data_IF_976892856429
#
_entry.id   IF_976892856429
#
_cell.length_a   1.000
_cell.length_b   1.000
_cell.length_c   1.000
_cell.angle_alpha   90.00
_cell.angle_beta   90.00
_cell.angle_gamma   90.00
#
_symmetry.space_group_name_H-M   'P 1'
#
loop_
_entity.id
_entity.type
_entity.pdbx_description
1 polymer ?
2 non-polymer ?
3 non-polymer ?
4 non-polymer ?
5 water ?
#
# COMPACT_ATOMS: atom_id res chain seq x y z
N UNK A 3 -10.39 -14.98 11.39
CA UNK A 3 -10.56 -15.23 9.93
C UNK A 3 -11.63 -14.32 9.32
N UNK A 4 -12.63 -13.94 10.10
CA UNK A 4 -13.73 -13.10 9.62
C UNK A 4 -13.40 -11.60 9.83
N UNK A 5 -12.21 -11.30 10.32
CA UNK A 5 -11.93 -9.96 10.73
C UNK A 5 -11.35 -9.09 9.64
N UNK A 6 -11.35 -7.79 9.90
CA UNK A 6 -10.90 -6.80 8.93
C UNK A 6 -9.40 -6.98 8.62
N UNK A 7 -8.56 -7.31 9.61
CA UNK A 7 -7.12 -7.46 9.35
C UNK A 7 -6.87 -8.58 8.33
N UNK A 8 -7.49 -9.73 8.56
CA UNK A 8 -7.39 -10.84 7.64
C UNK A 8 -7.96 -10.51 6.26
N UNK A 9 -9.08 -9.76 6.22
CA UNK A 9 -9.66 -9.38 4.94
C UNK A 9 -8.66 -8.52 4.15
N UNK A 10 -8.02 -7.56 4.81
CA UNK A 10 -7.08 -6.69 4.17
C UNK A 10 -5.85 -7.46 3.70
N UNK A 11 -5.31 -8.33 4.56
CA UNK A 11 -4.12 -9.11 4.16
C UNK A 11 -4.44 -10.02 2.98
N UNK A 12 -5.59 -10.66 2.99
CA UNK A 12 -5.98 -11.54 1.92
C UNK A 12 -6.18 -10.79 0.60
N UNK A 13 -6.78 -9.61 0.66
CA UNK A 13 -6.97 -8.79 -0.51
C UNK A 13 -5.64 -8.30 -1.05
N UNK A 14 -4.71 -7.94 -0.17
CA UNK A 14 -3.40 -7.53 -0.60
C UNK A 14 -2.72 -8.66 -1.39
N UNK A 15 -2.78 -9.87 -0.85
CA UNK A 15 -2.20 -11.01 -1.55
C UNK A 15 -2.83 -11.23 -2.91
N UNK A 16 -4.16 -11.21 -2.95
CA UNK A 16 -4.91 -11.38 -4.18
C UNK A 16 -4.45 -10.36 -5.23
N UNK A 17 -4.22 -9.11 -4.81
CA UNK A 17 -3.74 -8.08 -5.75
C UNK A 17 -2.31 -8.34 -6.21
N UNK A 18 -1.46 -8.71 -5.28
CA UNK A 18 -0.04 -8.86 -5.58
C UNK A 18 0.23 -9.99 -6.56
N UNK A 19 -0.51 -11.09 -6.43
CA UNK A 19 -0.26 -12.27 -7.25
C UNK A 19 -0.65 -12.09 -8.70
N UNK A 20 -1.44 -11.07 -9.02
CA UNK A 20 -1.81 -10.85 -10.41
C UNK A 20 -0.59 -10.56 -11.29
N UNK A 21 0.50 -10.06 -10.72
CA UNK A 21 1.67 -9.71 -11.50
C UNK A 21 3.00 -10.27 -10.97
N UNK A 22 2.93 -11.21 -10.05
CA UNK A 22 4.11 -11.79 -9.44
C UNK A 22 4.04 -13.30 -9.38
N UNK A 23 5.21 -13.92 -9.57
CA UNK A 23 5.34 -15.37 -9.42
C UNK A 23 5.38 -15.71 -7.95
N UNK A 24 4.72 -16.80 -7.59
CA UNK A 24 4.61 -17.24 -6.21
C UNK A 24 5.59 -18.35 -5.88
N UNK A 25 6.20 -18.22 -4.71
CA UNK A 25 6.98 -19.29 -4.06
C UNK A 25 6.32 -19.57 -2.70
N UNK A 26 5.36 -20.48 -2.70
CA UNK A 26 4.63 -20.78 -1.47
C UNK A 26 5.44 -21.76 -0.64
N UNK A 27 5.63 -21.45 0.63
CA UNK A 27 6.39 -22.34 1.55
C UNK A 27 5.70 -22.23 2.90
N UNK A 28 4.84 -23.19 3.19
CA UNK A 28 4.17 -23.18 4.49
C UNK A 28 3.40 -21.90 4.74
N UNK A 29 3.69 -21.20 5.84
CA UNK A 29 2.89 -20.04 6.13
C UNK A 29 3.33 -18.79 5.41
N UNK A 30 4.35 -18.87 4.54
CA UNK A 30 4.84 -17.69 3.83
C UNK A 30 4.70 -17.89 2.33
N UNK A 31 4.57 -16.77 1.61
CA UNK A 31 4.65 -16.82 0.16
C UNK A 31 5.57 -15.70 -0.31
N UNK A 32 6.58 -16.09 -1.07
CA UNK A 32 7.44 -15.12 -1.75
C UNK A 32 6.84 -14.74 -3.07
N UNK A 33 6.92 -13.48 -3.40
CA UNK A 33 6.26 -12.90 -4.58
C UNK A 33 7.33 -12.16 -5.38
N UNK A 34 7.62 -12.67 -6.58
CA UNK A 34 8.73 -12.16 -7.43
C UNK A 34 8.15 -11.51 -8.68
N UNK A 35 8.46 -10.23 -8.87
CA UNK A 35 8.03 -9.47 -10.03
C UNK A 35 8.96 -9.74 -11.18
N UNK A 36 8.52 -9.47 -12.41
CA UNK A 36 9.42 -9.50 -13.55
C UNK A 36 10.58 -8.51 -13.41
N UNK A 37 10.28 -7.30 -12.93
CA UNK A 37 11.29 -6.25 -12.76
C UNK A 37 12.11 -6.47 -11.48
N UNK A 38 13.34 -5.98 -11.48
CA UNK A 38 14.23 -6.12 -10.29
C UNK A 38 14.10 -5.02 -9.27
N UNK A 39 13.24 -4.03 -9.50
CA UNK A 39 13.05 -2.95 -8.53
C UNK A 39 12.76 -3.59 -7.17
N UNK A 40 13.53 -3.25 -6.15
CA UNK A 40 13.59 -4.15 -4.99
C UNK A 40 12.23 -4.35 -4.32
N UNK A 41 11.45 -3.29 -4.20
CA UNK A 41 10.22 -3.34 -3.43
C UNK A 41 9.08 -4.00 -4.17
N UNK A 42 9.25 -4.30 -5.45
CA UNK A 42 8.28 -5.04 -6.23
C UNK A 42 8.27 -6.53 -5.90
N UNK A 43 9.26 -7.01 -5.18
CA UNK A 43 9.31 -8.40 -4.75
C UNK A 43 9.37 -8.45 -3.22
N UNK A 44 8.54 -9.28 -2.59
CA UNK A 44 8.49 -9.36 -1.13
C UNK A 44 7.79 -10.65 -0.76
N UNK A 45 7.91 -11.00 0.52
CA UNK A 45 7.12 -12.08 1.09
C UNK A 45 5.94 -11.52 1.89
N UNK A 46 4.84 -12.27 1.92
CA UNK A 46 3.70 -11.98 2.76
C UNK A 46 3.19 -13.30 3.37
N UNK A 47 2.20 -13.21 4.26
CA UNK A 47 1.61 -14.43 4.80
C UNK A 47 0.84 -15.19 3.71
N UNK A 48 1.06 -16.48 3.62
CA UNK A 48 0.37 -17.30 2.65
C UNK A 48 -1.10 -17.47 2.94
N UNK A 49 -1.45 -17.49 4.24
CA UNK A 49 -2.79 -17.83 4.71
C UNK A 49 -3.18 -16.88 5.86
N UNK A 50 -3.54 -15.62 5.54
CA UNK A 50 -4.06 -14.72 6.57
C UNK A 50 -5.23 -15.31 7.31
N UNK A 51 -5.27 -15.15 8.62
CA UNK A 51 -6.38 -15.63 9.43
C UNK A 51 -6.34 -17.11 9.85
N UNK A 52 -5.29 -17.82 9.40
CA UNK A 52 -5.11 -19.24 9.67
C UNK A 52 -3.90 -19.41 10.60
N UNK A 53 -4.02 -20.25 11.65
CA UNK A 53 -2.89 -20.47 12.56
C UNK A 53 -1.72 -21.05 11.81
N UNK A 54 -0.52 -20.71 12.24
CA UNK A 54 0.67 -21.28 11.67
C UNK A 54 1.49 -22.04 12.68
N UNK A 55 2.33 -22.90 12.17
CA UNK A 55 3.20 -23.70 12.98
C UNK A 55 4.58 -23.06 12.91
N UNK A 56 5.07 -22.53 14.05
CA UNK A 56 6.37 -21.86 14.02
C UNK A 56 7.52 -22.74 13.58
N UNK A 57 7.37 -24.06 13.75
CA UNK A 57 8.44 -24.99 13.40
C UNK A 57 8.73 -24.95 11.91
N UNK A 58 7.75 -24.58 11.08
CA UNK A 58 7.90 -24.54 9.63
C UNK A 58 8.66 -23.31 9.16
N UNK A 59 8.71 -22.29 9.97
CA UNK A 59 9.21 -21.00 9.48
C UNK A 59 10.68 -21.03 9.02
N UNK A 60 11.61 -21.69 9.74
CA UNK A 60 12.98 -21.65 9.25
C UNK A 60 13.13 -22.20 7.82
N UNK A 61 12.55 -23.35 7.55
CA UNK A 61 12.57 -23.94 6.21
C UNK A 61 11.85 -23.03 5.22
N UNK A 62 10.71 -22.46 5.63
CA UNK A 62 9.97 -21.60 4.70
C UNK A 62 10.80 -20.38 4.29
N UNK A 63 11.38 -19.73 5.27
CA UNK A 63 12.19 -18.58 5.02
C UNK A 63 13.39 -18.91 4.15
N UNK A 64 14.08 -20.01 4.44
CA UNK A 64 15.20 -20.36 3.59
C UNK A 64 14.78 -20.69 2.18
N UNK A 65 13.63 -21.31 2.01
CA UNK A 65 13.12 -21.61 0.69
C UNK A 65 12.90 -20.30 -0.12
N UNK A 66 12.27 -19.33 0.52
CA UNK A 66 12.02 -18.06 -0.12
C UNK A 66 13.30 -17.29 -0.34
N UNK A 67 14.18 -17.28 0.64
CA UNK A 67 15.49 -16.61 0.48
C UNK A 67 16.23 -17.20 -0.72
N UNK A 68 16.19 -18.52 -0.89
CA UNK A 68 16.86 -19.18 -2.03
C UNK A 68 16.31 -18.65 -3.35
N UNK A 69 15.00 -18.55 -3.44
CA UNK A 69 14.33 -18.09 -4.64
C UNK A 69 14.70 -16.64 -4.96
N UNK A 70 14.79 -15.79 -3.93
CA UNK A 70 15.17 -14.40 -4.12
C UNK A 70 16.64 -14.33 -4.53
N UNK A 71 17.51 -15.08 -3.86
CA UNK A 71 18.95 -15.05 -4.15
C UNK A 71 19.21 -15.46 -5.59
N UNK A 72 18.44 -16.38 -6.15
CA UNK A 72 18.59 -16.83 -7.53
C UNK A 72 18.38 -15.70 -8.52
N UNK A 73 17.68 -14.66 -8.09
CA UNK A 73 17.41 -13.47 -8.90
C UNK A 73 18.27 -12.29 -8.46
N UNK A 74 19.22 -12.49 -7.54
CA UNK A 74 20.02 -11.39 -6.95
C UNK A 74 19.16 -10.33 -6.27
N UNK A 75 18.02 -10.77 -5.71
CA UNK A 75 17.11 -9.88 -5.03
C UNK A 75 17.17 -10.04 -3.52
N UNK A 76 16.97 -8.91 -2.85
CA UNK A 76 16.93 -8.86 -1.40
C UNK A 76 15.51 -9.03 -0.88
N UNK A 77 15.38 -9.80 0.18
CA UNK A 77 14.05 -10.11 0.74
C UNK A 77 13.59 -9.12 1.83
N UNK A 78 12.37 -8.64 1.67
CA UNK A 78 11.58 -7.96 2.70
C UNK A 78 10.27 -8.67 2.79
N UNK A 79 9.57 -8.43 3.89
CA UNK A 79 8.29 -9.03 4.14
C UNK A 79 7.32 -8.00 4.70
N UNK A 80 6.07 -8.13 4.37
CA UNK A 80 5.02 -7.27 4.92
C UNK A 80 3.91 -8.16 5.46
N UNK A 81 3.58 -7.97 6.72
CA UNK A 81 2.55 -8.71 7.41
C UNK A 81 1.52 -7.75 7.99
N UNK A 82 0.39 -8.29 8.36
CA UNK A 82 -0.61 -7.59 9.17
C UNK A 82 -0.67 -8.37 10.48
N UNK A 83 -0.26 -7.76 11.58
CA UNK A 83 -0.09 -8.51 12.82
C UNK A 83 -1.35 -9.27 13.22
N UNK A 84 -2.50 -8.61 13.14
CA UNK A 84 -3.74 -9.21 13.61
C UNK A 84 -4.24 -10.32 12.72
N UNK A 85 -3.76 -10.35 11.47
CA UNK A 85 -4.11 -11.41 10.52
C UNK A 85 -3.30 -12.70 10.83
N UNK A 86 -2.08 -12.54 11.35
CA UNK A 86 -1.21 -13.69 11.65
C UNK A 86 -0.42 -13.42 12.94
N UNK A 87 -1.11 -13.46 14.08
CA UNK A 87 -0.46 -13.00 15.30
C UNK A 87 0.80 -13.85 15.59
N UNK A 88 1.88 -13.19 15.92
CA UNK A 88 3.15 -13.80 16.28
C UNK A 88 4.06 -14.17 15.14
N UNK A 89 3.59 -14.09 13.90
CA UNK A 89 4.40 -14.52 12.77
C UNK A 89 5.65 -13.64 12.63
N UNK A 90 5.47 -12.33 12.74
CA UNK A 90 6.59 -11.42 12.62
C UNK A 90 7.72 -11.76 13.58
N UNK A 91 7.37 -12.11 14.80
CA UNK A 91 8.39 -12.40 15.79
C UNK A 91 9.14 -13.69 15.44
N UNK A 92 8.47 -14.67 14.83
CA UNK A 92 9.18 -15.89 14.40
C UNK A 92 10.14 -15.54 13.24
N UNK A 93 9.73 -14.64 12.32
CA UNK A 93 10.62 -14.19 11.26
C UNK A 93 11.85 -13.48 11.81
N UNK A 94 11.67 -12.67 12.86
CA UNK A 94 12.79 -11.98 13.48
C UNK A 94 13.78 -12.98 14.08
N UNK A 95 13.24 -13.98 14.74
CA UNK A 95 14.05 -15.04 15.35
C UNK A 95 14.96 -15.72 14.30
N UNK A 96 14.47 -15.82 13.08
CA UNK A 96 15.19 -16.45 11.98
C UNK A 96 15.81 -15.47 11.01
N UNK A 97 16.15 -14.28 11.53
CA UNK A 97 17.11 -13.36 10.89
C UNK A 97 16.58 -12.08 10.30
N UNK A 98 15.28 -11.89 10.23
CA UNK A 98 14.73 -10.66 9.77
C UNK A 98 14.75 -9.59 10.85
N UNK A 99 14.55 -8.33 10.44
CA UNK A 99 14.49 -7.19 11.35
C UNK A 99 13.19 -6.43 11.09
N UNK A 100 12.44 -6.13 12.14
CA UNK A 100 11.27 -5.26 12.00
C UNK A 100 11.78 -3.82 11.94
N UNK A 101 11.53 -3.17 10.81
CA UNK A 101 11.88 -1.78 10.61
C UNK A 101 10.79 -0.82 11.06
N UNK A 102 9.54 -1.24 10.92
CA UNK A 102 8.41 -0.39 11.27
C UNK A 102 7.17 -1.22 11.49
N UNK A 103 6.22 -0.64 12.21
CA UNK A 103 4.90 -1.20 12.42
C UNK A 103 3.89 -0.13 12.11
N UNK A 104 3.75 0.20 10.85
CA UNK A 104 2.82 1.31 10.53
C UNK A 104 1.36 0.95 10.75
N UNK A 105 0.55 1.95 11.10
CA UNK A 105 -0.85 1.67 11.30
C UNK A 105 -1.57 1.55 9.98
N UNK A 106 -2.58 0.70 9.94
CA UNK A 106 -3.47 0.60 8.81
C UNK A 106 -4.79 1.25 9.23
N UNK A 107 -5.14 2.31 8.52
CA UNK A 107 -6.36 3.07 8.73
C UNK A 107 -7.36 2.67 7.66
N UNK A 108 -8.62 2.58 8.00
CA UNK A 108 -9.62 2.12 7.05
C UNK A 108 -10.91 2.91 7.13
N UNK A 109 -11.68 2.87 6.05
CA UNK A 109 -12.96 3.56 6.02
C UNK A 109 -13.89 2.80 5.05
N UNK A 110 -15.18 2.86 5.34
CA UNK A 110 -16.23 2.25 4.49
C UNK A 110 -17.07 3.38 3.88
N UNK A 111 -17.82 3.06 2.81
CA UNK A 111 -18.46 4.18 2.06
C UNK A 111 -19.35 5.13 2.86
N UNK A 112 -20.14 4.60 3.75
CA UNK A 112 -21.09 5.39 4.52
C UNK A 112 -20.42 6.30 5.53
N UNK A 113 -19.11 6.13 5.78
CA UNK A 113 -18.37 6.88 6.79
C UNK A 113 -17.39 7.89 6.20
N UNK A 114 -17.19 7.84 4.89
CA UNK A 114 -16.25 8.76 4.26
C UNK A 114 -16.84 10.19 4.26
N UNK A 115 -15.98 11.15 4.58
CA UNK A 115 -16.30 12.59 4.58
C UNK A 115 -15.33 13.26 3.61
N UNK A 116 -15.87 13.89 2.55
CA UNK A 116 -15.06 14.69 1.66
C UNK A 116 -15.19 16.14 2.15
N UNK A 117 -14.08 16.78 2.56
CA UNK A 117 -14.15 18.14 3.03
C UNK A 117 -14.60 19.13 1.96
N UNK A 118 -15.03 20.29 2.39
CA UNK A 118 -15.30 21.38 1.45
C UNK A 118 -14.00 21.79 0.77
N UNK A 119 -14.10 22.10 -0.52
CA UNK A 119 -12.94 22.55 -1.29
C UNK A 119 -12.80 24.08 -1.16
N UNK A 120 -11.58 24.60 -0.86
CA UNK A 120 -11.39 26.04 -0.84
C UNK A 120 -11.57 26.68 -2.21
N UNK A 121 -11.68 27.99 -2.23
CA UNK A 121 -11.80 28.75 -3.48
C UNK A 121 -10.63 28.42 -4.41
N UNK A 122 -10.94 28.22 -5.68
CA UNK A 122 -9.91 27.94 -6.70
C UNK A 122 -9.53 26.48 -6.83
N UNK A 123 -10.01 25.63 -5.92
CA UNK A 123 -9.56 24.25 -5.86
C UNK A 123 -10.62 23.34 -6.49
N UNK A 124 -10.19 22.48 -7.40
CA UNK A 124 -11.08 21.55 -8.08
C UNK A 124 -10.43 20.16 -8.07
N UNK A 125 -11.16 19.17 -8.50
CA UNK A 125 -10.66 17.80 -8.59
C UNK A 125 -11.06 17.17 -9.89
N UNK A 126 -10.22 16.27 -10.38
CA UNK A 126 -10.53 15.49 -11.55
C UNK A 126 -9.85 14.13 -11.45
N UNK A 127 -10.54 13.07 -11.84
CA UNK A 127 -9.96 11.76 -11.98
C UNK A 127 -8.92 11.80 -13.12
N UNK A 128 -7.80 11.10 -12.94
CA UNK A 128 -6.79 10.95 -13.98
C UNK A 128 -7.38 10.18 -15.16
N UNK A 129 -7.26 10.75 -16.37
CA UNK A 129 -7.88 10.22 -17.57
C UNK A 129 -6.92 10.20 -18.75
N UNK A 130 -5.64 10.20 -18.50
CA UNK A 130 -4.65 10.10 -19.54
C UNK A 130 -3.29 9.73 -18.96
N UNK A 131 -2.41 9.27 -19.83
CA UNK A 131 -1.02 9.01 -19.51
C UNK A 131 -0.36 10.27 -18.98
N UNK A 132 -0.60 11.42 -19.61
CA UNK A 132 0.07 12.62 -19.16
C UNK A 132 -0.43 13.05 -17.78
N UNK A 133 -1.72 12.86 -17.47
CA UNK A 133 -2.21 13.16 -16.12
C UNK A 133 -1.62 12.19 -15.11
N UNK A 134 -1.44 10.90 -15.50
CA UNK A 134 -0.81 9.95 -14.60
C UNK A 134 0.64 10.33 -14.35
N UNK A 135 1.32 10.82 -15.37
CA UNK A 135 2.69 11.30 -15.24
C UNK A 135 2.77 12.45 -14.30
N UNK A 136 1.80 13.36 -14.35
CA UNK A 136 1.74 14.46 -13.40
C UNK A 136 1.53 13.93 -12.00
N UNK A 137 0.60 13.00 -11.82
CA UNK A 137 0.35 12.38 -10.51
C UNK A 137 1.62 11.77 -9.93
N UNK A 138 2.34 11.01 -10.74
CA UNK A 138 3.56 10.34 -10.26
C UNK A 138 4.63 11.38 -9.90
N UNK A 139 4.74 12.45 -10.67
CA UNK A 139 5.70 13.50 -10.40
C UNK A 139 5.36 14.21 -9.10
N UNK A 140 4.09 14.49 -8.83
CA UNK A 140 3.71 15.19 -7.61
C UNK A 140 3.99 14.35 -6.38
N UNK A 141 3.67 13.06 -6.45
CA UNK A 141 3.89 12.10 -5.35
C UNK A 141 5.34 11.60 -5.25
N UNK A 142 6.19 11.90 -6.23
CA UNK A 142 7.40 11.13 -6.50
C UNK A 142 8.47 10.96 -5.48
N UNK A 143 8.67 11.94 -4.63
CA UNK A 143 9.72 11.89 -3.62
C UNK A 143 9.23 11.22 -2.32
N UNK A 144 7.94 10.92 -2.25
CA UNK A 144 7.35 10.23 -1.12
C UNK A 144 7.70 8.71 -1.16
N UNK A 145 7.78 8.11 0.02
CA UNK A 145 7.98 6.67 0.15
C UNK A 145 6.73 5.93 -0.33
N UNK A 146 6.88 5.08 -1.33
CA UNK A 146 5.78 4.40 -1.94
C UNK A 146 6.17 3.06 -2.47
N UNK A 147 5.62 1.99 -1.90
CA UNK A 147 6.01 0.64 -2.32
C UNK A 147 4.85 -0.19 -2.87
N UNK A 148 3.65 0.38 -2.88
CA UNK A 148 2.46 -0.33 -3.37
C UNK A 148 2.00 0.27 -4.69
N UNK A 151 -1.56 2.80 -9.73
CA UNK A 151 -2.31 3.36 -10.86
C UNK A 151 -1.50 3.49 -12.14
N UNK A 152 -0.28 2.99 -12.13
CA UNK A 152 0.73 3.37 -13.09
C UNK A 152 1.19 2.15 -13.85
N UNK A 153 1.18 2.20 -15.23
CA UNK A 153 0.76 3.23 -16.20
C UNK A 153 -0.76 3.42 -16.27
N UNK A 154 -1.18 4.55 -16.81
CA UNK A 154 -2.59 4.84 -16.94
C UNK A 154 -3.33 3.75 -17.67
N UNK A 155 -4.46 3.34 -17.13
CA UNK A 155 -5.38 2.46 -17.79
C UNK A 155 -6.76 2.96 -17.38
N UNK A 156 -7.77 2.69 -18.23
CA UNK A 156 -9.02 3.40 -18.10
C UNK A 156 -10.09 2.81 -17.16
N UNK A 157 -9.85 1.62 -16.62
CA UNK A 157 -10.88 0.92 -15.84
C UNK A 157 -10.71 1.17 -14.35
N UNK A 158 -11.69 1.86 -13.72
CA UNK A 158 -11.48 2.20 -12.32
C UNK A 158 -11.41 1.03 -11.35
N UNK A 159 -12.06 -0.08 -11.69
CA UNK A 159 -11.95 -1.28 -10.86
C UNK A 159 -10.51 -1.80 -10.82
N UNK A 160 -9.69 -1.44 -11.80
CA UNK A 160 -8.29 -1.87 -11.90
C UNK A 160 -7.30 -0.83 -11.36
N UNK A 161 -7.85 0.17 -10.68
CA UNK A 161 -7.06 1.19 -10.05
C UNK A 161 -7.30 2.54 -10.71
N UNK A 162 -6.81 3.59 -10.09
CA UNK A 162 -6.89 4.90 -10.66
C UNK A 162 -6.20 5.93 -9.79
N UNK A 163 -6.29 7.18 -10.23
CA UNK A 163 -5.71 8.27 -9.49
C UNK A 163 -6.53 9.52 -9.70
N UNK A 164 -6.24 10.53 -8.89
CA UNK A 164 -6.92 11.83 -8.97
C UNK A 164 -5.88 12.95 -8.90
N UNK A 165 -6.24 14.08 -9.48
CA UNK A 165 -5.49 15.31 -9.31
C UNK A 165 -6.39 16.36 -8.70
N UNK A 166 -5.85 17.03 -7.70
CA UNK A 166 -6.43 18.23 -7.11
C UNK A 166 -5.72 19.41 -7.77
N UNK A 167 -6.49 20.35 -8.31
CA UNK A 167 -5.95 21.48 -9.03
C UNK A 167 -6.25 22.78 -8.32
N UNK A 168 -5.31 23.68 -8.40
CA UNK A 168 -5.49 25.04 -7.93
C UNK A 168 -5.42 25.96 -9.14
N UNK A 169 -6.48 26.69 -9.40
CA UNK A 169 -6.55 27.52 -10.59
C UNK A 169 -6.13 26.72 -11.82
N UNK A 170 -6.60 25.47 -11.91
CA UNK A 170 -6.39 24.66 -13.10
C UNK A 170 -5.06 23.91 -13.21
N UNK A 171 -4.19 24.08 -12.23
CA UNK A 171 -2.87 23.47 -12.24
C UNK A 171 -2.87 22.35 -11.19
N UNK A 172 -2.41 21.16 -11.57
CA UNK A 172 -2.35 20.07 -10.56
C UNK A 172 -1.36 20.34 -9.49
N UNK A 173 -1.79 20.23 -8.25
CA UNK A 173 -0.97 20.50 -7.07
C UNK A 173 -0.95 19.39 -6.01
N UNK A 174 -1.87 18.43 -6.13
CA UNK A 174 -1.92 17.32 -5.16
C UNK A 174 -2.54 16.13 -5.85
N UNK A 175 -2.28 14.96 -5.29
CA UNK A 175 -2.70 13.72 -5.91
C UNK A 175 -2.89 12.62 -4.87
N UNK A 176 -3.64 11.59 -5.26
CA UNK A 176 -3.79 10.33 -4.52
C UNK A 176 -4.27 9.28 -5.51
N UNK A 177 -4.05 8.02 -5.18
CA UNK A 177 -4.37 6.92 -6.07
C UNK A 177 -5.03 5.80 -5.29
N UNK A 178 -5.72 4.92 -6.01
CA UNK A 178 -6.26 3.71 -5.41
C UNK A 178 -5.81 2.51 -6.23
N UNK A 179 -5.57 1.39 -5.55
CA UNK A 179 -5.18 0.18 -6.18
C UNK A 179 -6.36 -0.58 -6.78
N UNK A 180 -6.06 -1.48 -7.71
CA UNK A 180 -7.06 -2.38 -8.23
C UNK A 180 -7.80 -3.05 -7.09
N UNK A 181 -9.11 -3.17 -7.21
CA UNK A 181 -9.94 -3.75 -6.18
C UNK A 181 -9.70 -5.26 -6.14
N UNK A 182 -9.70 -5.82 -4.94
CA UNK A 182 -9.65 -7.26 -4.70
C UNK A 182 -10.61 -7.54 -3.56
N UNK A 183 -11.62 -8.41 -3.76
CA UNK A 183 -12.60 -8.69 -2.71
C UNK A 183 -13.21 -7.42 -2.11
N UNK A 184 -13.48 -6.44 -2.96
CA UNK A 184 -14.06 -5.18 -2.52
C UNK A 184 -13.11 -4.21 -1.82
N UNK A 185 -11.85 -4.60 -1.67
CA UNK A 185 -10.87 -3.83 -0.94
C UNK A 185 -9.95 -3.11 -1.92
N UNK A 186 -9.68 -1.84 -1.59
CA UNK A 186 -8.66 -1.05 -2.26
C UNK A 186 -7.74 -0.42 -1.22
N UNK A 187 -6.49 -0.18 -1.60
CA UNK A 187 -5.54 0.62 -0.88
C UNK A 187 -5.46 1.99 -1.52
N UNK A 188 -5.57 3.04 -0.71
CA UNK A 188 -5.33 4.41 -1.16
C UNK A 188 -3.88 4.73 -0.82
N UNK A 189 -3.11 5.19 -1.80
CA UNK A 189 -1.68 5.40 -1.65
C UNK A 189 -1.27 6.45 -2.66
N UNK A 190 0.00 6.70 -2.76
CA UNK A 190 0.48 7.67 -3.73
C UNK A 190 0.02 9.09 -3.43
N UNK A 191 -0.16 9.43 -2.17
CA UNK A 191 -0.66 10.71 -1.77
C UNK A 191 0.50 11.69 -1.77
N UNK A 192 0.34 12.85 -2.39
CA UNK A 192 1.32 13.89 -2.28
C UNK A 192 0.80 15.25 -2.67
N UNK A 193 1.56 16.26 -2.30
CA UNK A 193 1.32 17.63 -2.70
C UNK A 193 2.60 18.28 -3.11
N UNK A 194 2.52 19.19 -4.04
CA UNK A 194 3.71 19.99 -4.34
C UNK A 194 4.18 20.72 -3.08
N UNK A 195 5.48 20.86 -2.92
CA UNK A 195 6.06 21.52 -1.77
C UNK A 195 5.53 22.93 -1.59
N UNK A 196 5.31 23.64 -2.70
CA UNK A 196 4.79 24.99 -2.69
C UNK A 196 3.36 25.12 -2.14
N UNK A 197 2.62 24.02 -2.12
CA UNK A 197 1.22 23.99 -1.70
C UNK A 197 0.99 23.06 -0.51
N UNK A 198 2.02 22.81 0.30
CA UNK A 198 1.88 21.94 1.48
C UNK A 198 1.08 22.64 2.62
N UNK A 199 0.53 21.83 3.52
CA UNK A 199 -0.12 22.35 4.74
C UNK A 199 -1.32 23.27 4.44
N UNK A 200 -2.06 22.99 3.39
CA UNK A 200 -3.28 23.72 3.05
C UNK A 200 -4.47 22.80 2.94
N UNK A 201 -4.29 21.55 3.36
CA UNK A 201 -5.40 20.59 3.29
C UNK A 201 -5.56 19.85 1.98
N UNK A 202 -4.69 20.09 0.99
CA UNK A 202 -4.91 19.58 -0.35
C UNK A 202 -4.61 18.09 -0.45
N UNK A 203 -3.66 17.57 0.35
CA UNK A 203 -3.41 16.13 0.41
C UNK A 203 -4.58 15.36 0.95
N UNK A 204 -5.21 15.94 1.95
CA UNK A 204 -6.43 15.36 2.53
C UNK A 204 -7.57 15.36 1.50
N UNK A 205 -7.71 16.46 0.74
CA UNK A 205 -8.73 16.49 -0.34
C UNK A 205 -8.48 15.39 -1.35
N UNK A 206 -7.22 15.23 -1.73
CA UNK A 206 -6.85 14.22 -2.72
C UNK A 206 -7.21 12.82 -2.22
N UNK A 207 -6.83 12.57 -0.97
CA UNK A 207 -7.10 11.28 -0.33
C UNK A 207 -8.60 11.01 -0.31
N UNK A 208 -9.39 12.00 0.10
CA UNK A 208 -10.82 11.86 0.22
C UNK A 208 -11.46 11.60 -1.14
N UNK A 209 -11.03 12.36 -2.15
CA UNK A 209 -11.62 12.25 -3.48
C UNK A 209 -11.22 10.95 -4.16
N UNK A 210 -9.98 10.50 -3.96
CA UNK A 210 -9.55 9.20 -4.47
C UNK A 210 -10.37 8.05 -3.82
N UNK A 211 -10.56 8.15 -2.50
CA UNK A 211 -11.34 7.15 -1.78
C UNK A 211 -12.77 7.13 -2.35
N UNK A 212 -13.34 8.32 -2.51
CA UNK A 212 -14.69 8.43 -3.00
C UNK A 212 -14.83 7.82 -4.38
N UNK A 213 -13.86 8.04 -5.27
CA UNK A 213 -13.93 7.43 -6.57
C UNK A 213 -13.76 5.91 -6.56
N UNK A 214 -12.90 5.41 -5.69
CA UNK A 214 -12.74 3.98 -5.53
C UNK A 214 -14.08 3.34 -5.17
N UNK A 215 -14.85 4.00 -4.29
CA UNK A 215 -16.16 3.50 -3.90
C UNK A 215 -17.22 3.70 -4.99
N UNK A 216 -17.25 4.87 -5.60
CA UNK A 216 -18.33 5.23 -6.53
C UNK A 216 -18.19 4.63 -7.90
N UNK A 217 -16.97 4.63 -8.44
CA UNK A 217 -16.73 4.07 -9.77
C UNK A 217 -15.86 2.79 -9.76
N UNK A 218 -15.06 2.58 -8.73
CA UNK A 218 -14.19 1.40 -8.66
C UNK A 218 -14.81 0.14 -8.11
N UNK A 219 -15.96 0.28 -7.45
CA UNK A 219 -16.67 -0.86 -6.84
C UNK A 219 -16.14 -1.31 -5.49
N UNK A 220 -15.29 -0.49 -4.88
CA UNK A 220 -14.72 -0.87 -3.58
C UNK A 220 -15.80 -0.73 -2.50
N UNK A 221 -15.72 -1.60 -1.51
CA UNK A 221 -16.54 -1.48 -0.30
C UNK A 221 -15.71 -1.23 0.98
N UNK A 222 -14.40 -1.27 0.84
CA UNK A 222 -13.50 -0.98 1.95
C UNK A 222 -12.24 -0.31 1.39
N UNK A 223 -11.74 0.78 1.99
CA UNK A 223 -10.49 1.42 1.60
C UNK A 223 -9.59 1.47 2.80
N UNK A 224 -8.30 1.22 2.60
CA UNK A 224 -7.33 1.34 3.67
C UNK A 224 -6.11 2.07 3.18
N UNK A 225 -5.39 2.66 4.11
CA UNK A 225 -4.12 3.31 3.85
C UNK A 225 -3.21 3.25 5.04
N UNK A 226 -1.92 3.43 4.78
CA UNK A 226 -0.99 3.66 5.83
C UNK A 226 -0.44 5.09 5.69
N UNK A 227 -0.35 5.85 6.79
CA UNK A 227 -0.04 7.27 6.76
C UNK A 227 1.42 7.59 6.81
N UNK A 228 1.74 8.85 6.53
CA UNK A 228 3.02 9.49 6.87
C UNK A 228 4.08 9.34 5.80
N UNK A 229 3.75 8.64 4.71
CA UNK A 229 4.75 8.25 3.72
C UNK A 229 5.23 9.42 2.89
N UNK A 230 4.40 10.47 2.84
CA UNK A 230 4.73 11.75 2.19
C UNK A 230 5.30 12.78 3.16
N UNK A 231 5.54 12.37 4.39
CA UNK A 231 6.09 13.28 5.41
C UNK A 231 5.09 14.28 5.99
N UNK A 232 3.80 14.18 5.63
CA UNK A 232 2.78 15.10 6.16
C UNK A 232 2.05 14.49 7.36
N UNK A 233 1.83 15.29 8.40
CA UNK A 233 1.10 14.82 9.58
C UNK A 233 -0.39 15.21 9.53
N UNK A 234 -1.02 14.98 8.39
CA UNK A 234 -2.45 15.27 8.26
C UNK A 234 -3.21 14.21 9.03
N UNK A 235 -4.41 14.60 9.47
CA UNK A 235 -5.25 13.83 10.36
C UNK A 235 -6.31 13.15 9.47
N UNK A 236 -6.10 11.88 9.13
CA UNK A 236 -7.03 11.17 8.24
C UNK A 236 -8.40 10.96 8.90
N UNK A 237 -8.44 11.07 10.24
CA UNK A 237 -9.71 10.94 10.97
C UNK A 237 -10.78 11.90 10.50
N UNK A 238 -10.37 13.06 10.03
CA UNK A 238 -11.36 14.05 9.55
C UNK A 238 -12.13 13.54 8.32
N UNK A 239 -11.53 12.56 7.61
CA UNK A 239 -12.15 11.96 6.46
C UNK A 239 -12.98 10.71 6.76
N UNK A 240 -12.96 10.28 8.03
CA UNK A 240 -13.64 9.08 8.46
C UNK A 240 -12.74 7.87 8.64
N UNK A 241 -11.47 7.95 8.27
CA UNK A 241 -10.57 6.83 8.46
C UNK A 241 -10.29 6.63 9.94
N UNK A 242 -10.18 5.36 10.31
CA UNK A 242 -9.87 4.99 11.69
C UNK A 242 -8.84 3.88 11.69
N UNK A 243 -8.01 3.85 12.74
CA UNK A 243 -7.05 2.72 12.84
C UNK A 243 -7.75 1.41 13.03
N UNK A 244 -7.39 0.39 12.27
CA UNK A 244 -8.03 -0.90 12.31
C UNK A 244 -7.05 -2.09 12.38
N UNK A 245 -5.79 -1.90 12.04
CA UNK A 245 -4.83 -3.00 12.04
C UNK A 245 -3.43 -2.44 12.13
N UNK A 246 -2.48 -3.34 12.27
CA UNK A 246 -1.07 -3.00 12.46
C UNK A 246 -0.28 -3.71 11.39
N UNK A 247 0.34 -2.97 10.46
CA UNK A 247 1.26 -3.57 9.51
C UNK A 247 2.60 -3.80 10.19
N UNK A 248 3.36 -4.72 9.65
CA UNK A 248 4.72 -4.98 10.13
C UNK A 248 5.61 -5.12 8.89
N UNK A 249 6.64 -4.30 8.80
CA UNK A 249 7.57 -4.31 7.66
C UNK A 249 8.90 -4.81 8.16
N UNK A 250 9.37 -5.90 7.56
CA UNK A 250 10.59 -6.59 7.92
C UNK A 250 11.57 -6.64 6.76
N UNK A 251 12.85 -6.59 7.08
CA UNK A 251 13.86 -6.79 6.08
C UNK A 251 14.93 -7.81 6.48
N UNK A 252 15.51 -8.45 5.49
CA UNK A 252 16.69 -9.28 5.67
C UNK A 252 17.92 -8.42 5.92
N UNK A 253 19.02 -9.06 6.34
CA UNK A 253 20.25 -8.31 6.52
C UNK A 253 20.77 -7.71 5.20
N UNK A 254 21.53 -6.64 5.31
CA UNK A 254 22.19 -6.04 4.19
C UNK A 254 21.26 -5.55 3.11
N UNK A 255 21.68 -5.61 1.86
CA UNK A 255 20.83 -5.23 0.75
C UNK A 255 20.16 -3.89 0.99
N UNK A 256 18.86 -3.81 0.81
CA UNK A 256 18.08 -2.59 0.94
C UNK A 256 17.51 -2.36 2.32
N UNK A 257 18.06 -2.96 3.36
CA UNK A 257 17.49 -2.78 4.70
C UNK A 257 17.38 -1.29 5.08
N UNK A 258 18.39 -0.49 4.74
CA UNK A 258 18.35 0.95 5.06
C UNK A 258 17.29 1.73 4.32
N UNK A 259 16.82 1.21 3.17
CA UNK A 259 15.80 1.88 2.38
C UNK A 259 14.38 1.53 2.79
N UNK A 260 14.22 0.43 3.51
CA UNK A 260 12.90 0.01 3.91
C UNK A 260 12.34 0.97 4.98
N UNK A 261 11.06 1.28 4.83
CA UNK A 261 10.36 2.09 5.82
C UNK A 261 9.10 1.36 6.24
X LIG B 1 -1.12 17.75 4.12
X LIG B 1 -0.78 18.07 2.73
X LIG B 1 -2.41 18.40 3.83
X LIG B 1 0.33 17.71 2.29
X LIG B 1 -1.76 18.67 2.14
X LIG B 1 -2.36 19.62 4.09
X LIG B 1 -3.46 17.69 3.66
X LIG C 1 -8.66 -11.90 -9.41
X LIG C 1 -9.59 -10.82 -9.03
X LIG C 1 -7.38 -11.31 -9.89
X LIG C 1 -8.29 -12.70 -8.22
X LIG C 1 -9.24 -12.73 -10.48
X LIG D 1 -13.44 -10.82 -5.93
X LIG D 1 -14.51 -10.11 -5.20
X LIG D 1 -12.18 -10.03 -5.98
X LIG D 1 -13.13 -12.11 -5.29
X LIG D 1 -13.95 -11.09 -7.28
X LIG E 1 -5.59 -3.69 -2.10
X LIG E 1 -5.25 -4.12 -0.76
X LIG E 1 -6.28 -4.83 -2.83
X LIG E 1 -5.35 -5.58 -3.63
X LIG F 1 -13.16 -7.54 13.24
X LIG F 1 -11.78 -7.36 13.51
X LIG F 1 -13.48 -6.95 11.87
X LIG F 1 -14.89 -6.73 11.73
#
# INVERSE_FOLDING_TARGET
SNAMGIAARIASAQLQGLVRSRRQVVAGPLVGLLHDEDVWFLSRAVAAEPGVPFDPAEVPWALETIRKAFAAEDRWLSAELVEEANPGLAYVLVEHGMTIVSRPPLLAVEPGDLLVPEFPAGVTAAVVASAEEQEAANAIAGDAYETDDVASPFQPEPADGGAVLIRMDGVPVATAAWTAIADGVTEVAGVGTLHSHRRQGLGALATAYATQQAFEVGGATLAWLTPGDDGADRIYRRLGYEPKATAVHLGDPGGHLADLR
MLI C1 C2 C3 O6 O7 O8 O9
SO4 S O1 O2 O3 O4
SO4 S O1 O2 O3 O4
EDO C1 O1 C2 O2
EDO C1 O1 C2 O2
#
